data_IF_629852152432
#
_entry.id   IF_629852152432
#
_cell.length_a   1.000
_cell.length_b   1.000
_cell.length_c   1.000
_cell.angle_alpha   90.00
_cell.angle_beta   90.00
_cell.angle_gamma   90.00
#
_symmetry.space_group_name_H-M   'P 1'
#
loop_
_entity.id
_entity.type
_entity.pdbx_description
1 polymer ?
#
# COMPACT_ATOMS: atom_id res chain seq x y z
N UNK A 1 -21.19 4.56 7.37
CA UNK A 1 -20.28 5.36 6.51
C UNK A 1 -18.63 4.49 6.58
N UNK A 2 -18.04 4.10 5.50
CA UNK A 2 -17.08 3.72 5.34
C UNK A 2 -16.13 4.59 5.15
N UNK A 3 -15.28 4.93 6.57
CA UNK A 3 -14.00 6.33 6.25
C UNK A 3 -13.28 5.86 5.08
N UNK A 4 -12.76 6.74 3.78
CA UNK A 4 -11.86 6.05 3.10
C UNK A 4 -10.11 5.86 4.14
N UNK A 5 -9.99 5.24 3.63
CA UNK A 5 -8.47 4.53 4.05
C UNK A 5 -7.38 5.87 3.69
N UNK A 6 -6.54 6.31 4.64
CA UNK A 6 -5.46 7.34 4.83
C UNK A 6 -4.30 6.34 4.35
N UNK A 7 -3.15 7.21 3.92
CA UNK A 7 -2.05 6.53 3.47
C UNK A 7 -0.68 7.83 4.34
N UNK A 8 0.62 7.12 4.61
CA UNK A 8 1.68 8.05 5.22
C UNK A 8 2.14 8.34 3.09
N UNK A 9 2.48 9.78 2.99
CA UNK A 9 3.52 9.80 2.14
C UNK A 9 4.98 10.29 2.30
N UNK A 10 5.19 10.68 1.50
CA UNK A 10 6.66 10.62 1.27
C UNK A 10 7.37 11.56 0.65
N UNK A 11 8.41 12.23 0.42
CA UNK A 11 9.26 12.74 -0.61
C UNK A 11 10.23 11.46 -0.88
N UNK A 12 11.05 12.40 -1.41
CA UNK A 12 12.04 11.91 -2.67
C UNK A 12 13.18 11.63 -1.52
N UNK A 13 13.37 11.90 -0.37
CA UNK A 13 14.59 11.55 0.60
C UNK A 13 13.88 10.55 1.38
N UNK A 14 12.56 9.91 1.48
CA UNK A 14 11.40 8.81 2.17
C UNK A 14 11.83 9.80 3.65
N UNK A 15 11.58 10.95 3.58
CA UNK A 15 10.62 11.95 4.85
C UNK A 15 9.58 11.74 4.83
N UNK A 16 8.62 11.16 5.87
CA UNK A 16 6.98 11.31 5.70
C UNK A 16 6.77 13.33 5.40
N UNK A 17 6.02 13.34 5.17
CA UNK A 17 5.04 14.55 4.68
C UNK A 17 3.74 14.89 4.78
N UNK A 18 3.38 13.58 5.63
CA UNK A 18 1.25 14.06 5.46
C UNK A 18 0.89 12.28 5.63
N UNK A 19 0.08 12.28 5.56
CA UNK A 19 -1.06 11.68 5.20
C UNK A 19 -2.28 11.89 4.02
N UNK A 20 -2.06 10.83 3.45
CA UNK A 20 -3.51 11.74 2.48
C UNK A 20 -4.57 10.10 1.93
N UNK A 21 -5.86 10.83 1.38
CA UNK A 21 -6.73 9.71 1.06
C UNK A 21 -6.03 8.88 0.20
N UNK A 22 -6.64 7.42 0.33
CA UNK A 22 -6.17 6.19 -1.09
C UNK A 22 -6.48 6.66 -2.12
N UNK A 23 -7.68 6.88 -2.54
CA UNK A 23 -7.99 7.42 -3.65
C UNK A 23 -6.92 8.33 -4.59
N UNK A 24 -6.59 9.47 -3.77
CA UNK A 24 -5.99 10.89 -4.38
C UNK A 24 -4.54 10.18 -4.42
N UNK A 25 -3.89 9.27 -3.48
CA UNK A 25 -2.29 8.91 -3.14
C UNK A 25 -1.98 8.16 -4.85
N UNK A 26 -3.22 7.10 -4.84
CA UNK A 26 -2.70 6.39 -6.61
C UNK A 26 -3.36 7.45 -7.83
N UNK A 27 -4.01 8.21 -7.49
CA UNK A 27 -4.48 9.46 -8.91
C UNK A 27 -2.82 10.22 -8.79
N UNK A 28 -2.75 10.58 -7.91
CA UNK A 28 -1.29 11.86 -8.33
C UNK A 28 0.17 10.77 -8.13
N UNK A 29 -0.34 9.77 -7.60
CA UNK A 29 0.84 8.92 -7.65
C UNK A 29 2.26 9.30 -6.41
N UNK A 30 1.87 9.48 -5.63
CA UNK A 30 2.17 10.28 -4.41
C UNK A 30 2.78 8.40 -3.82
N UNK A 31 4.10 8.69 -3.71
CA UNK A 31 4.69 8.16 -2.66
C UNK A 31 4.35 7.29 -1.41
N UNK A 32 4.22 6.47 -1.04
CA UNK A 32 3.37 5.89 0.37
C UNK A 32 4.07 3.89 0.73
N UNK A 33 4.02 3.65 1.70
CA UNK A 33 4.78 2.69 2.05
C UNK A 33 3.14 1.45 1.46
N UNK A 34 4.25 0.54 1.14
CA UNK A 34 2.74 -1.21 0.81
C UNK A 34 3.95 -2.42 1.93
N UNK A 35 3.05 -3.08 2.10
CA UNK A 35 3.67 -4.46 2.01
C UNK A 35 3.05 -5.27 1.66
N UNK A 36 3.84 -6.49 1.07
CA UNK A 36 3.55 -7.71 0.53
C UNK A 36 3.75 -8.82 0.98
N UNK A 37 2.36 -9.99 1.38
CA UNK A 37 2.66 -10.79 1.90
C UNK A 37 2.75 -12.12 1.31
N UNK A 38 3.87 -13.10 0.92
CA UNK A 38 3.87 -14.24 0.24
C UNK A 38 3.68 -16.00 1.43
N UNK A 39 2.07 -16.06 0.71
CA UNK A 39 1.63 -17.33 1.51
C UNK A 39 2.30 -18.50 0.49
N UNK A 40 2.57 -19.24 1.56
CA UNK A 40 3.05 -20.62 1.32
C UNK A 40 2.04 -21.58 1.66
N UNK A 41 1.72 -22.42 1.53
CA UNK A 41 1.15 -23.99 1.53
C UNK A 41 2.07 -24.66 2.19
N UNK A 42 2.19 -25.77 3.16
CA UNK A 42 2.50 -26.34 3.71
C UNK A 42 3.67 -27.73 2.55
N UNK A 43 2.81 -28.05 1.44
CA UNK A 43 3.64 -28.22 0.33
C UNK A 43 4.30 -27.56 -0.41
N UNK A 44 4.45 -26.03 0.15
CA UNK A 44 5.60 -24.88 -0.41
C UNK A 44 5.20 -24.60 -1.60
N UNK A 45 3.50 -24.40 -2.26
CA UNK A 45 3.44 -23.51 -3.33
C UNK A 45 2.88 -22.50 -2.76
N UNK A 46 3.03 -21.26 -3.19
CA UNK A 46 2.62 -19.84 -3.08
C UNK A 46 1.25 -19.74 -3.70
N UNK A 47 0.19 -19.02 -2.82
CA UNK A 47 -0.83 -18.62 -3.24
C UNK A 47 -0.58 -17.63 -4.08
N UNK A 48 -1.58 -17.41 -5.10
CA UNK A 48 -1.73 -16.37 -6.30
C UNK A 48 -3.22 -15.71 -5.54
N UNK A 49 -2.86 -14.30 -5.41
CA UNK A 49 -4.42 -13.41 -6.09
C UNK A 49 -4.60 -12.98 -7.02
N UNK A 50 -6.19 -13.13 -7.56
CA UNK A 50 -6.29 -12.76 -8.73
C UNK A 50 -7.27 -11.60 -8.39
N UNK A 51 -6.67 -10.06 -8.34
CA UNK A 51 -7.23 -8.50 -8.71
C UNK A 51 -8.33 -8.50 -9.96
#
# INVERSE_FOLDING_TARGET
MTHEEQFEIFDDAGQNIGVEYRSIVHRQGYWHRASNIFVFRTDGRLLIQRV
#
